data_IF_813977648162
#
_entry.id   IF_813977648162
#
_cell.length_a   1.000
_cell.length_b   1.000
_cell.length_c   1.000
_cell.angle_alpha   90.00
_cell.angle_beta   90.00
_cell.angle_gamma   90.00
#
_symmetry.space_group_name_H-M   'P 1'
#
loop_
_entity.id
_entity.type
_entity.pdbx_description
1 polymer ?
#
# COMPACT_ATOMS: atom_id res chain seq x y z
N UNK A 1 5.10 10.23 -2.28
CA UNK A 1 4.66 8.80 -3.37
C UNK A 1 3.98 9.30 -4.49
N UNK A 2 4.31 9.55 -5.48
CA UNK A 2 3.44 10.44 -6.61
C UNK A 2 2.61 9.07 -7.00
N UNK A 3 1.23 9.85 -7.33
CA UNK A 3 0.08 8.48 -7.63
C UNK A 3 -0.81 8.85 -8.75
N UNK A 4 -0.16 9.75 -9.54
CA UNK A 4 -0.84 10.57 -11.04
C UNK A 4 -1.38 12.07 -10.29
N UNK A 5 -2.16 12.20 -11.74
CA UNK A 5 -2.85 13.40 -11.36
C UNK A 5 -2.61 14.63 -10.72
N UNK A 6 -1.42 14.95 -10.70
CA UNK A 6 -0.70 15.93 -9.67
C UNK A 6 -0.94 15.86 -8.29
N UNK A 7 -0.95 14.58 -8.29
CA UNK A 7 -1.26 14.17 -6.49
C UNK A 7 0.69 13.54 -6.10
N UNK A 8 0.94 13.76 -4.86
CA UNK A 8 1.69 13.25 -4.23
C UNK A 8 1.49 12.49 -2.70
N UNK A 9 1.30 11.21 -2.55
CA UNK A 9 1.17 10.86 -0.44
C UNK A 9 2.45 10.63 -0.20
N UNK A 10 2.85 11.59 0.92
CA UNK A 10 4.05 11.82 2.09
C UNK A 10 4.10 10.63 2.67
N UNK A 11 5.35 9.98 2.77
CA UNK A 11 5.14 8.23 3.28
C UNK A 11 5.03 7.91 4.77
N UNK A 12 4.59 9.67 5.30
CA UNK A 12 4.06 9.83 6.85
C UNK A 12 2.32 9.39 7.01
N UNK A 13 1.92 9.73 5.90
CA UNK A 13 0.19 8.86 5.70
C UNK A 13 0.22 7.08 5.73
N UNK A 14 1.50 6.88 5.31
CA UNK A 14 1.21 5.24 5.36
C UNK A 14 1.85 4.65 6.35
N UNK A 15 0.85 3.91 6.88
CA UNK A 15 1.22 3.13 7.47
C UNK A 15 1.72 1.74 7.72
N UNK A 16 3.24 1.18 8.03
CA UNK A 16 3.70 0.24 7.47
C UNK A 16 4.33 -0.66 8.65
N UNK A 17 3.30 -2.36 8.87
CA UNK A 17 3.15 -2.87 9.54
C UNK A 17 4.31 -4.64 9.04
N UNK A 18 4.60 -4.56 9.72
CA UNK A 18 5.68 -6.07 9.76
C UNK A 18 4.99 -6.98 10.18
N UNK A 19 4.93 -8.38 9.74
CA UNK A 19 4.45 -9.53 10.28
C UNK A 19 5.18 -10.59 10.09
N UNK A 20 4.90 -11.81 10.43
CA UNK A 20 5.99 -13.34 10.06
C UNK A 20 5.33 -13.28 8.42
N UNK A 21 6.16 -13.64 7.87
CA UNK A 21 5.78 -14.52 6.69
C UNK A 21 4.99 -16.00 6.57
N UNK A 22 3.91 -16.10 6.33
CA UNK A 22 3.03 -17.36 6.17
C UNK A 22 3.70 -18.50 5.21
N UNK A 23 4.31 -19.39 5.32
CA UNK A 23 4.18 -20.31 4.49
C UNK A 23 3.55 -21.76 5.12
N UNK A 24 2.97 -22.48 4.18
CA UNK A 24 2.84 -23.57 5.08
C UNK A 24 3.91 -24.62 5.06
N UNK A 25 4.02 -25.13 6.06
CA UNK A 25 5.26 -26.06 6.08
C UNK A 25 5.96 -26.27 7.34
N UNK A 26 5.49 -26.96 8.85
CA UNK A 26 5.63 -27.35 9.83
C UNK A 26 7.32 -28.27 9.65
N UNK A 27 7.96 -28.47 10.26
CA UNK A 27 9.85 -28.37 10.60
C UNK A 27 10.53 -27.37 9.73
N UNK A 28 11.39 -27.15 10.59
CA UNK A 28 12.60 -25.80 10.08
C UNK A 28 12.24 -24.88 9.01
N UNK A 29 11.76 -23.67 9.66
CA UNK A 29 11.69 -22.85 9.17
C UNK A 29 12.07 -21.51 10.31
N UNK A 30 12.98 -21.12 10.10
CA UNK A 30 13.73 -19.74 10.61
C UNK A 30 13.18 -18.67 9.59
N UNK A 31 11.62 -18.44 9.62
CA UNK A 31 10.80 -17.72 9.21
C UNK A 31 11.32 -16.48 9.92
N UNK A 32 12.42 -15.34 8.92
CA UNK A 32 12.40 -14.37 9.13
C UNK A 32 11.15 -13.46 8.83
N UNK A 33 10.96 -12.49 10.17
CA UNK A 33 9.50 -11.89 9.91
C UNK A 33 10.02 -10.44 8.97
N UNK A 34 10.02 -11.13 7.50
CA UNK A 34 10.04 -10.17 6.41
C UNK A 34 8.80 -9.38 5.98
N UNK A 35 7.61 -9.93 6.35
CA UNK A 35 6.36 -9.54 5.77
C UNK A 35 6.27 -8.66 5.79
N UNK A 36 5.95 -7.27 4.96
CA UNK A 36 5.61 -5.96 5.39
C UNK A 36 4.00 -5.86 4.86
N UNK A 37 3.55 -4.95 5.21
CA UNK A 37 2.38 -4.35 4.85
C UNK A 37 2.36 -3.07 5.00
N UNK A 38 1.76 -2.07 4.04
CA UNK A 38 2.09 -0.93 3.88
C UNK A 38 0.08 -0.59 3.80
N UNK A 39 -0.54 0.41 4.33
CA UNK A 39 -1.72 0.36 4.66
C UNK A 39 -2.15 2.32 4.64
N UNK A 40 -2.84 2.95 3.56
CA UNK A 40 -3.22 4.31 3.81
C UNK A 40 -4.50 4.44 4.00
N UNK A 41 -4.89 5.30 4.82
CA UNK A 41 -6.57 5.51 5.13
C UNK A 41 -6.37 6.71 4.04
N UNK A 42 -7.52 6.58 3.03
CA UNK A 42 -8.27 7.36 2.08
C UNK A 42 -8.86 8.67 2.97
N UNK A 43 -9.52 8.30 4.17
CA UNK A 43 -10.68 9.35 4.22
C UNK A 43 -9.65 10.49 5.29
N UNK A 44 -8.62 10.07 5.91
CA UNK A 44 -8.27 10.77 6.92
C UNK A 44 -7.16 11.62 6.00
N UNK A 45 -6.67 11.03 4.89
CA UNK A 45 -5.71 12.06 4.07
C UNK A 45 -5.98 13.68 3.79
N UNK A 46 -5.19 14.26 4.07
CA UNK A 46 -4.82 15.71 3.50
C UNK A 46 -4.36 16.32 2.18
N UNK A 47 -3.89 14.78 1.82
CA UNK A 47 -3.33 15.06 0.47
C UNK A 47 -3.77 14.37 -0.70
N UNK A 48 -5.02 14.27 -0.32
CA UNK A 48 -6.80 13.68 -1.45
C UNK A 48 -7.39 15.47 -1.14
N UNK A 49 -7.87 16.18 -2.01
CA UNK A 49 -9.02 16.62 -2.67
C UNK A 49 -10.48 16.07 -2.49
N UNK A 50 -11.19 16.33 -2.14
CA UNK A 50 -12.62 15.81 -1.98
C UNK A 50 -12.48 14.82 -2.89
N UNK A 51 -12.76 15.14 -4.08
CA UNK A 51 -13.26 14.84 -5.36
C UNK A 51 -12.48 13.79 -5.73
N UNK A 52 -10.81 13.45 -5.21
CA UNK A 52 -10.04 12.19 -5.59
C UNK A 52 -10.50 10.99 -4.23
N UNK A 53 -10.83 11.71 -3.03
CA UNK A 53 -11.34 10.76 -2.21
C UNK A 53 -11.93 10.03 -2.12
N UNK A 54 -13.27 10.31 -2.55
CA UNK A 54 -14.74 10.08 -3.00
C UNK A 54 -14.33 8.77 -3.92
N UNK A 55 -13.55 9.56 -5.06
CA UNK A 55 -12.86 8.31 -6.00
C UNK A 55 -12.49 7.41 -5.66
N UNK A 56 -11.30 7.36 -4.76
CA UNK A 56 -10.53 6.57 -4.31
C UNK A 56 -11.77 5.67 -3.17
N UNK A 57 -12.38 6.14 -2.89
CA UNK A 57 -13.14 5.32 -1.64
C UNK A 57 -13.91 4.54 -2.93
N UNK A 58 -14.59 4.93 -3.48
CA UNK A 58 -15.80 4.29 -4.51
C UNK A 58 -15.13 2.94 -5.40
N UNK A 59 -13.48 3.09 -5.17
CA UNK A 59 -13.00 2.45 -5.93
C UNK A 59 -12.49 0.94 -5.40
N UNK A 60 -11.84 1.68 -4.03
CA UNK A 60 -10.73 0.60 -3.29
C UNK A 60 -11.55 1.04 -2.15
N UNK A 61 -12.31 1.50 -1.72
CA UNK A 61 -13.17 1.60 -0.05
C UNK A 61 -12.14 2.74 0.49
N UNK A 62 -12.56 2.48 2.12
CA UNK A 62 -12.03 3.81 3.11
C UNK A 62 -10.54 3.73 3.29
N UNK A 63 -10.10 2.13 3.04
CA UNK A 63 -8.48 2.17 2.96
C UNK A 63 -8.14 0.90 2.30
N UNK A 64 -6.73 1.64 1.78
CA UNK A 64 -6.19 1.07 0.86
C UNK A 64 -4.68 0.09 1.66
N UNK A 65 -5.06 -1.10 1.44
CA UNK A 65 -3.89 -2.15 1.50
C UNK A 65 -2.98 -2.36 0.76
N UNK A 66 -1.60 -2.97 1.12
CA UNK A 66 -0.68 -3.81 -0.05
C UNK A 66 -0.05 -4.38 0.99
N UNK A 67 0.94 -5.75 0.56
CA UNK A 67 1.20 -6.72 1.28
C UNK A 67 2.20 -6.76 0.32
N UNK A 68 4.00 -7.19 0.62
CA UNK A 68 4.65 -7.73 0.21
C UNK A 68 5.79 -8.49 1.34
N UNK A 69 5.79 -9.77 0.55
CA UNK A 69 6.31 -11.00 1.87
C UNK A 69 7.36 -11.72 0.37
N UNK A 70 7.62 -11.37 -0.50
CA UNK A 70 8.60 -11.40 -1.84
C UNK A 70 10.22 -12.21 -1.55
N UNK A 71 10.64 -10.92 -0.71
CA UNK A 71 11.71 -11.17 -0.40
C UNK A 71 12.37 -11.87 0.93
N UNK A 72 13.59 -12.24 1.13
CA UNK A 72 14.27 -12.22 2.53
C UNK A 72 14.35 -11.27 3.26
N UNK A 73 14.05 -10.18 3.24
CA UNK A 73 14.49 -9.02 3.69
C UNK A 73 13.78 -7.98 3.70
N UNK A 74 13.22 -7.42 5.12
CA UNK A 74 12.14 -6.50 5.35
C UNK A 74 12.30 -5.38 4.74
N UNK A 75 13.49 -4.40 4.41
CA UNK A 75 13.29 -3.42 3.77
C UNK A 75 13.84 -3.42 2.48
N UNK A 76 13.67 -4.58 1.33
CA UNK A 76 12.72 -4.98 -0.21
C UNK A 76 11.49 -4.92 0.02
N UNK A 77 11.02 -6.05 0.76
CA UNK A 77 9.62 -6.16 1.09
C UNK A 77 8.55 -4.70 1.67
N UNK A 78 9.27 -3.94 1.92
CA UNK A 78 9.11 -2.63 1.91
C UNK A 78 8.81 -1.67 1.20
N UNK A 79 9.98 -1.56 0.18
CA UNK A 79 9.95 -1.07 -1.24
C UNK A 79 8.93 -1.72 -1.66
N UNK A 80 8.77 -2.84 -1.86
CA UNK A 80 7.55 -3.98 -3.00
C UNK A 80 6.24 -3.41 -2.48
N UNK A 81 6.06 -3.16 -1.08
CA UNK A 81 4.41 -2.51 -0.35
C UNK A 81 4.14 -1.26 -1.05
N UNK A 82 5.22 -0.63 -0.69
CA UNK A 82 5.40 1.04 -0.93
C UNK A 82 4.69 1.01 -2.58
N UNK A 83 5.35 0.62 -3.77
CA UNK A 83 5.13 0.57 -4.75
C UNK A 83 3.36 -0.13 -5.19
N UNK A 84 3.99 -1.51 -4.72
CA UNK A 84 1.86 -2.27 -5.15
C UNK A 84 0.80 -1.22 -4.27
N UNK A 85 1.30 -0.57 -2.83
CA UNK A 85 0.57 0.38 -2.82
C UNK A 85 0.03 1.77 -3.70
N UNK A 86 1.33 2.10 -4.16
CA UNK A 86 1.44 3.14 -5.04
C UNK A 86 0.18 3.01 -6.80
N UNK A 87 0.56 1.94 -7.09
CA UNK A 87 0.23 1.53 -8.17
C UNK A 87 -1.61 1.05 -8.05
N UNK A 88 -1.93 0.77 -6.76
CA UNK A 88 -3.60 0.65 -6.78
C UNK A 88 -4.08 2.27 -6.52
N UNK A 89 -3.51 2.86 -6.22
CA UNK A 89 -3.69 4.55 -5.67
C UNK A 89 -3.90 5.40 -7.05
N UNK A 90 -2.48 5.25 -7.64
CA UNK A 90 -2.70 5.34 -9.32
C UNK A 90 -3.76 5.20 -10.14
N UNK A 91 -3.89 3.70 -9.87
CA UNK A 91 -5.27 3.34 -10.83
C UNK A 91 -6.83 3.73 -10.40
N UNK A 92 -6.56 3.97 -8.66
CA UNK A 92 -8.09 5.14 -8.08
C UNK A 92 -8.24 6.09 -8.72
N UNK A 93 -6.87 7.01 -8.62
CA UNK A 93 -6.89 8.66 -8.68
C UNK A 93 -7.53 8.76 -10.39
N UNK A 94 -6.79 7.90 -11.43
CA UNK A 94 -6.95 8.41 -12.66
C UNK A 94 -8.47 8.31 -12.86
N UNK A 95 -8.63 9.76 -13.66
CA UNK A 95 -10.77 9.99 -14.39
C UNK A 95 -10.22 8.71 -15.12
N UNK A 96 -11.95 8.54 -15.12
CA UNK A 96 -12.30 7.48 -16.21
C UNK A 96 -12.30 8.10 -17.53
N UNK A 97 -11.43 7.95 -18.63
CA UNK A 97 -11.79 7.75 -19.81
C UNK A 97 -13.05 8.07 -20.36
N UNK A 98 -13.70 9.22 -20.74
CA UNK A 98 -15.12 9.37 -21.22
C UNK A 98 -14.46 9.14 -22.58
#
# INVERSE_FOLDING_TARGET
>A
MPIGDGVSIPLEEIELRASRSSGPGGQHANVTSSRIEAVFDVTASPSLSEAQRRRLREKLGDRVTAVAQDARSQARNRELALERLAAKLTEGVRRPKR
#
